data_IF_789782242126
#
_entry.id   IF_789782242126
#
_cell.length_a   1.000
_cell.length_b   1.000
_cell.length_c   1.000
_cell.angle_alpha   90.00
_cell.angle_beta   90.00
_cell.angle_gamma   90.00
#
_symmetry.space_group_name_H-M   'P 1'
#
loop_
_entity.id
_entity.type
_entity.pdbx_description
1 polymer ?
#
# COMPACT_ATOMS: atom_id res chain seq x y z
N UNK A 1 28.61 -1.86 -3.09
CA UNK A 1 27.17 -2.27 -2.82
C UNK A 1 27.11 -1.18 -1.62
N UNK A 2 27.68 -0.22 -1.65
CA UNK A 2 27.54 0.94 -0.32
C UNK A 2 26.33 1.99 -0.51
N UNK A 3 26.29 2.13 -1.89
CA UNK A 3 25.80 3.60 -2.45
C UNK A 3 23.91 3.62 -2.01
N UNK A 4 24.16 2.43 -2.39
CA UNK A 4 22.11 2.60 -2.13
C UNK A 4 21.37 1.99 -1.07
N UNK A 5 21.78 2.05 0.63
CA UNK A 5 21.68 1.77 1.47
C UNK A 5 21.10 3.09 1.99
N UNK A 6 22.57 4.08 1.62
CA UNK A 6 22.26 5.44 1.87
C UNK A 6 21.30 6.47 1.55
N UNK A 7 21.31 5.97 0.35
CA UNK A 7 20.37 6.46 -0.69
C UNK A 7 18.58 6.37 -0.27
N UNK A 8 18.84 4.71 0.22
CA UNK A 8 17.11 4.71 0.33
C UNK A 8 16.73 4.99 2.21
N UNK A 9 18.33 5.30 2.90
CA UNK A 9 18.35 5.66 4.22
C UNK A 9 17.47 7.01 4.26
N UNK A 10 17.94 7.82 3.48
CA UNK A 10 17.72 9.36 2.93
C UNK A 10 16.37 9.52 2.85
N UNK A 11 16.05 8.94 1.69
CA UNK A 11 14.68 8.48 1.14
C UNK A 11 13.82 8.73 2.08
N UNK A 12 13.54 7.43 3.27
CA UNK A 12 13.21 7.33 4.32
C UNK A 12 12.74 8.50 5.61
N UNK A 13 13.88 8.67 5.98
CA UNK A 13 14.19 10.07 6.82
C UNK A 13 13.24 11.21 5.89
N UNK A 14 13.86 11.57 4.76
CA UNK A 14 12.62 12.58 3.89
C UNK A 14 11.42 12.73 3.89
N UNK A 15 10.51 10.68 3.94
CA UNK A 15 9.28 10.45 4.42
C UNK A 15 8.95 10.77 5.33
N UNK A 16 9.51 10.59 6.46
CA UNK A 16 9.31 10.38 7.85
C UNK A 16 9.16 12.09 8.31
N UNK A 17 10.29 13.08 7.98
CA UNK A 17 9.82 14.34 8.21
C UNK A 17 8.50 15.06 7.75
N UNK A 18 8.12 14.17 6.21
CA UNK A 18 6.85 14.96 6.23
C UNK A 18 5.74 13.80 6.47
N UNK A 19 5.84 13.27 7.40
CA UNK A 19 4.73 12.68 8.23
C UNK A 19 4.58 11.25 7.82
N UNK A 20 4.82 10.59 6.54
CA UNK A 20 4.86 9.54 5.54
C UNK A 20 5.56 8.33 6.21
N UNK A 21 5.14 7.15 6.28
CA UNK A 21 5.74 6.05 6.89
C UNK A 21 5.63 5.00 5.55
N UNK A 22 6.63 4.56 5.34
CA UNK A 22 6.32 3.30 4.16
C UNK A 22 6.34 2.14 5.09
N UNK A 23 5.17 1.09 4.97
CA UNK A 23 4.53 -0.29 5.13
C UNK A 23 5.30 -1.54 4.33
N UNK A 24 5.49 -2.66 4.59
CA UNK A 24 5.13 -3.79 3.21
C UNK A 24 3.82 -4.10 3.80
N UNK A 25 3.29 -4.59 2.66
CA UNK A 25 1.97 -5.17 2.27
C UNK A 25 2.19 -6.45 1.37
N UNK A 26 1.84 -7.65 2.02
CA UNK A 26 1.28 -9.10 0.97
C UNK A 26 -0.02 -9.10 0.78
N UNK A 27 -0.41 -9.30 -0.55
CA UNK A 27 -1.19 -9.22 -1.66
C UNK A 27 -1.22 -10.29 -2.59
N UNK A 28 -2.22 -11.16 -2.55
CA UNK A 28 -2.20 -12.23 -3.63
C UNK A 28 -2.24 -11.14 -4.94
N UNK A 29 -1.64 -12.37 -6.12
CA UNK A 29 -1.75 -11.62 -7.56
C UNK A 29 -2.73 -10.74 -8.42
N UNK A 30 -4.04 -11.78 -7.85
CA UNK A 30 -5.37 -10.84 -8.53
C UNK A 30 -5.04 -9.78 -7.65
N UNK A 31 -5.26 -9.40 -6.28
CA UNK A 31 -5.03 -8.09 -5.81
C UNK A 31 -3.68 -6.98 -6.36
N UNK A 32 -2.61 -7.93 -7.17
CA UNK A 32 -1.51 -7.12 -7.48
C UNK A 32 -2.25 -6.25 -9.00
N UNK A 33 -2.86 -7.40 -9.76
CA UNK A 33 -3.43 -6.80 -11.27
C UNK A 33 -4.44 -6.07 -11.22
N UNK A 34 -5.25 -6.41 -9.93
CA UNK A 34 -6.17 -4.92 -9.66
C UNK A 34 -5.43 -3.37 -9.67
N UNK A 35 -4.81 -3.97 -8.39
CA UNK A 35 -3.90 -2.26 -8.23
C UNK A 35 -3.20 -1.39 -9.86
N UNK A 36 -2.62 -2.49 -10.21
CA UNK A 36 -2.26 -2.02 -11.81
C UNK A 36 -3.52 -1.58 -12.33
N UNK A 37 -4.39 -2.17 -12.95
CA UNK A 37 -5.21 -1.76 -13.60
C UNK A 37 -5.55 -0.44 -13.61
N UNK A 38 -6.20 -0.13 -12.18
CA UNK A 38 -6.65 0.79 -11.47
C UNK A 38 -5.22 2.36 -11.78
N UNK A 39 -4.39 1.33 -11.66
CA UNK A 39 -3.07 2.80 -11.46
C UNK A 39 -2.63 3.09 -12.77
N UNK A 40 -3.19 2.23 -14.05
CA UNK A 40 -2.94 2.47 -15.44
C UNK A 40 -4.23 3.36 -16.02
N UNK A 41 -5.28 2.92 -15.21
CA UNK A 41 -6.34 3.59 -15.86
C UNK A 41 -6.41 5.46 -15.34
N UNK A 42 -5.59 5.43 -14.42
CA UNK A 42 -6.07 6.52 -13.78
C UNK A 42 -4.39 6.99 -14.24
N UNK A 43 -3.59 6.71 -14.46
CA UNK A 43 -2.27 7.05 -14.62
C UNK A 43 -0.87 7.63 -13.52
N UNK A 44 -1.58 6.31 -12.45
CA UNK A 44 -1.17 6.91 -10.96
C UNK A 44 0.58 6.37 -11.23
N UNK A 45 1.18 6.97 -10.14
CA UNK A 45 2.76 6.54 -10.28
C UNK A 45 3.21 4.96 -9.84
N UNK A 46 2.35 4.89 -8.60
CA UNK A 46 2.64 3.74 -8.18
C UNK A 46 1.44 2.91 -7.05
N UNK A 47 1.52 1.75 -7.05
CA UNK A 47 0.27 1.24 -6.56
C UNK A 47 -0.08 1.43 -4.82
N UNK A 48 0.70 2.36 -4.38
CA UNK A 48 0.94 2.96 -2.98
C UNK A 48 -0.09 4.32 -3.01
N UNK A 49 -0.31 4.61 -4.38
CA UNK A 49 -1.32 5.85 -4.43
C UNK A 49 -2.80 5.49 -4.90
N UNK A 50 -2.71 4.52 -5.39
CA UNK A 50 -4.22 3.24 -5.52
C UNK A 50 -4.58 3.11 -4.23
N UNK A 51 -3.73 2.48 -3.13
CA UNK A 51 -3.72 2.43 -1.77
C UNK A 51 -4.46 3.43 -1.18
N UNK A 52 -3.66 4.39 -1.55
CA UNK A 52 -4.06 5.98 -0.50
C UNK A 52 -5.16 6.33 -0.94
N UNK A 53 -5.45 6.50 -2.09
CA UNK A 53 -6.73 6.94 -2.63
C UNK A 53 -7.95 5.77 -2.03
N UNK A 54 -7.80 4.54 -2.00
CA UNK A 54 -8.70 3.76 -1.79
C UNK A 54 -8.83 3.81 0.04
N UNK A 55 -7.99 4.31 0.82
CA UNK A 55 -7.54 4.46 2.06
C UNK A 55 -8.47 5.65 2.25
N UNK A 56 -8.28 6.87 1.67
CA UNK A 56 -8.99 8.02 1.80
C UNK A 56 -10.56 7.58 0.97
N UNK A 57 -11.01 6.89 0.15
CA UNK A 57 -12.48 6.51 -0.12
C UNK A 57 -13.56 5.92 0.51
N UNK A 58 -12.36 5.10 1.60
CA UNK A 58 -13.24 3.96 2.63
C UNK A 58 -13.50 4.89 4.13
N UNK A 59 -15.01 4.61 4.73
CA UNK A 59 -15.24 5.17 6.13
C UNK A 59 -14.66 3.96 6.74
N UNK A 60 -13.81 3.68 7.59
CA UNK A 60 -12.88 2.90 8.40
C UNK A 60 -13.84 2.41 9.67
N UNK A 61 -15.16 3.16 9.91
CA UNK A 61 -15.84 2.62 10.85
C UNK A 61 -17.25 1.86 10.20
N UNK A 62 -17.19 1.63 9.13
CA UNK A 62 -17.73 0.19 7.98
C UNK A 62 -16.97 -1.23 8.26
N UNK A 63 -15.92 -1.22 8.71
CA UNK A 63 -15.06 -2.24 8.22
C UNK A 63 -15.83 -3.43 9.54
N UNK A 64 -16.00 -4.30 9.68
CA UNK A 64 -16.81 -5.34 10.58
C UNK A 64 -15.52 -6.50 10.77
N UNK A 65 -16.07 -7.07 11.79
CA UNK A 65 -15.14 -8.33 12.44
C UNK A 65 -15.57 -9.61 10.65
N UNK A 66 -16.26 -9.41 10.01
CA UNK A 66 -16.29 -10.68 9.04
C UNK A 66 -15.58 -10.29 7.72
N UNK A 67 -14.75 -8.61 7.67
CA UNK A 67 -13.72 -8.65 6.88
C UNK A 67 -12.53 -9.07 6.95
N UNK A 68 -12.81 -8.96 8.13
CA UNK A 68 -11.12 -9.48 9.28
C UNK A 68 -11.10 -10.73 9.33
N UNK A 69 -12.08 -11.59 8.90
CA UNK A 69 -12.09 -13.41 8.81
C UNK A 69 -11.86 -13.53 7.43
N UNK A 70 -12.55 -13.14 6.36
CA UNK A 70 -11.46 -13.11 4.90
C UNK A 70 -10.15 -12.48 5.13
N UNK A 71 -9.66 -11.98 5.70
CA UNK A 71 -8.64 -12.14 5.38
C UNK A 71 -7.88 -13.49 5.99
N UNK A 72 -8.13 -13.66 7.37
CA UNK A 72 -7.65 -14.71 8.14
C UNK A 72 -7.41 -16.15 7.29
N UNK A 73 -8.69 -16.63 6.75
CA UNK A 73 -8.57 -17.62 6.01
C UNK A 73 -8.00 -17.56 4.58
N UNK A 74 -7.36 -16.53 4.39
CA UNK A 74 -6.20 -16.21 2.98
C UNK A 74 -4.72 -16.64 3.44
N UNK A 75 -4.35 -16.69 4.85
CA UNK A 75 -3.23 -17.15 5.29
C UNK A 75 -3.02 -18.41 5.89
N UNK A 76 -4.27 -19.84 5.35
CA UNK A 76 -4.45 -21.07 5.97
C UNK A 76 -4.69 -21.57 3.95
#
# INVERSE_FOLDING_TARGET
MSNNISRLAKTRARRRALGIRSTETILHEREIAALDEIKERFGLASRSDVISILIARTDPNTITPADAAAIRDRAN
#
